data_IF_314119466988
#
_entry.id   IF_314119466988
#
_cell.length_a   1.000
_cell.length_b   1.000
_cell.length_c   1.000
_cell.angle_alpha   90.00
_cell.angle_beta   90.00
_cell.angle_gamma   90.00
#
_symmetry.space_group_name_H-M   'P 1'
#
loop_
_entity.id
_entity.type
_entity.pdbx_description
1 polymer ?
#
# COMPACT_ATOMS: atom_id res chain seq x y z
N UNK A 1 0.99 -14.32 -23.90
CA UNK A 1 1.54 -13.01 -24.08
C UNK A 1 1.79 -12.38 -25.26
N UNK A 2 1.58 -11.20 -25.23
CA UNK A 2 1.80 -10.33 -26.55
C UNK A 2 2.87 -9.81 -26.77
N UNK A 3 3.27 -9.61 -28.10
CA UNK A 3 5.07 -9.63 -28.67
C UNK A 3 4.76 -8.29 -29.18
N UNK A 4 5.36 -6.73 -28.50
CA UNK A 4 5.45 -5.61 -29.47
C UNK A 4 7.06 -5.05 -29.36
N UNK A 5 7.08 -4.97 -31.16
CA UNK A 5 8.35 -4.72 -31.55
C UNK A 5 8.29 -3.15 -31.76
N UNK A 6 9.66 -2.75 -31.06
CA UNK A 6 9.92 -0.89 -31.34
C UNK A 6 8.43 0.05 -31.68
N UNK A 7 7.59 -0.42 -30.49
CA UNK A 7 6.26 0.62 -30.53
C UNK A 7 7.07 2.16 -30.82
N UNK A 8 6.12 3.24 -31.35
CA UNK A 8 6.29 4.55 -30.97
C UNK A 8 6.11 5.20 -30.13
N UNK A 9 6.49 6.11 -29.68
CA UNK A 9 5.49 6.90 -28.13
C UNK A 9 4.09 7.07 -28.23
N UNK A 10 3.52 7.47 -29.71
CA UNK A 10 1.97 7.45 -29.35
C UNK A 10 1.42 6.08 -29.37
N UNK A 11 2.03 5.08 -29.58
CA UNK A 11 1.14 3.86 -29.13
C UNK A 11 1.64 3.00 -27.77
N UNK A 12 2.29 3.83 -27.00
CA UNK A 12 2.55 3.48 -25.54
C UNK A 12 1.06 3.15 -24.63
N UNK A 13 0.64 4.62 -24.87
CA UNK A 13 -0.87 4.22 -24.34
C UNK A 13 -1.77 2.90 -24.33
N UNK A 14 -1.33 2.21 -25.30
CA UNK A 14 -2.15 0.90 -25.40
C UNK A 14 -1.11 -0.42 -24.48
N UNK A 15 0.02 0.24 -24.21
CA UNK A 15 0.79 -0.71 -23.97
C UNK A 15 0.83 -0.64 -22.27
N UNK A 16 0.48 0.09 -22.04
CA UNK A 16 0.33 1.29 -20.73
C UNK A 16 -1.12 1.11 -19.86
N UNK A 17 -1.81 0.98 -20.81
CA UNK A 17 -3.49 0.32 -20.38
C UNK A 17 -3.61 -1.12 -19.62
N UNK A 18 -4.18 -0.67 -18.24
CA UNK A 18 -4.40 -1.78 -17.50
C UNK A 18 -5.70 -2.04 -18.08
N UNK A 19 -6.44 -3.69 -17.69
CA UNK A 19 -7.94 -3.99 -17.39
C UNK A 19 -8.54 -3.31 -16.74
N UNK A 20 -9.86 -2.95 -17.28
CA UNK A 20 -10.81 -2.12 -16.39
C UNK A 20 -12.07 -2.74 -16.17
N UNK A 21 -12.77 -3.24 -14.86
CA UNK A 21 -13.61 -3.91 -14.37
C UNK A 21 -14.89 -2.32 -14.62
N UNK A 22 -16.04 -3.15 -15.13
CA UNK A 22 -17.24 -2.53 -15.14
C UNK A 22 -17.53 -2.36 -13.36
N UNK A 23 -17.60 -1.33 -12.39
CA UNK A 23 -17.71 -0.84 -11.43
C UNK A 23 -18.95 -0.55 -11.32
N UNK A 24 -19.92 -0.31 -11.65
CA UNK A 24 -21.07 -0.01 -11.51
C UNK A 24 -22.02 -0.55 -10.58
N UNK A 25 -22.61 -1.57 -10.99
CA UNK A 25 -23.21 -2.69 -10.20
C UNK A 25 -22.66 -3.18 -8.79
N UNK A 26 -21.24 -3.13 -8.83
CA UNK A 26 -20.56 -3.03 -7.85
C UNK A 26 -20.62 -2.26 -6.45
N UNK A 27 -20.69 -0.72 -7.16
CA UNK A 27 -20.55 0.22 -6.42
C UNK A 27 -21.98 0.40 -5.37
N UNK A 28 -23.17 -0.31 -6.54
CA UNK A 28 -24.20 0.04 -5.51
C UNK A 28 -24.40 -1.49 -4.46
N UNK A 29 -24.12 -2.12 -4.77
CA UNK A 29 -23.58 -3.69 -3.77
C UNK A 29 -23.12 -3.11 -2.73
N UNK A 30 -21.85 -2.18 -2.94
CA UNK A 30 -21.12 -1.97 -1.85
C UNK A 30 -21.48 -0.85 -0.82
N UNK A 31 -22.25 0.43 -1.83
CA UNK A 31 -22.99 0.84 -0.97
C UNK A 31 -24.28 0.44 -0.18
N UNK A 32 -24.82 -0.39 -0.45
CA UNK A 32 -25.73 -1.31 0.28
C UNK A 32 -25.52 -1.72 1.38
N UNK A 33 -24.01 -2.43 1.29
CA UNK A 33 -23.44 -3.23 2.63
C UNK A 33 -23.31 -2.21 3.58
N UNK A 34 -22.57 -1.06 2.91
CA UNK A 34 -21.76 -0.21 3.85
C UNK A 34 -23.12 0.62 4.66
N UNK A 35 -24.24 0.79 3.97
CA UNK A 35 -25.68 1.68 4.74
C UNK A 35 -26.16 0.75 5.59
N UNK A 36 -25.78 -0.61 5.43
CA UNK A 36 -26.38 -1.90 6.46
C UNK A 36 -25.75 -1.84 7.82
N UNK A 37 -23.84 -1.87 7.85
CA UNK A 37 -23.46 -1.81 8.66
C UNK A 37 -23.71 -1.14 9.55
N UNK A 38 -23.50 0.64 9.01
CA UNK A 38 -23.90 1.92 9.79
C UNK A 38 -24.73 2.16 10.32
N UNK A 39 -26.40 1.04 10.36
CA UNK A 39 -27.50 1.22 10.88
C UNK A 39 -27.57 0.15 11.75
N UNK A 40 -26.92 -1.20 11.59
CA UNK A 40 -27.36 -2.75 12.45
C UNK A 40 -25.98 -2.86 13.17
N UNK A 41 -24.42 -2.41 12.99
CA UNK A 41 -23.96 -2.79 13.70
C UNK A 41 -23.44 -3.89 13.10
N UNK A 42 -22.86 -4.58 14.47
CA UNK A 42 -22.20 -6.01 15.06
C UNK A 42 -23.31 -6.95 13.96
N UNK A 43 -24.83 -6.87 14.34
CA UNK A 43 -25.84 -7.82 13.23
C UNK A 43 -25.86 -7.39 11.84
N UNK A 44 -25.59 -6.83 11.48
CA UNK A 44 -24.70 -6.21 9.60
C UNK A 44 -23.63 -7.27 9.63
N UNK A 45 -22.95 -6.92 10.45
CA UNK A 45 -21.76 -8.09 10.11
C UNK A 45 -21.59 -9.52 10.17
N UNK A 46 -22.19 -9.72 11.10
CA UNK A 46 -22.51 -11.40 11.51
C UNK A 46 -23.81 -12.04 10.51
N UNK A 47 -24.65 -11.01 9.75
CA UNK A 47 -25.35 -10.97 8.56
C UNK A 47 -24.77 -11.75 7.47
N UNK A 48 -23.43 -10.65 6.96
CA UNK A 48 -22.82 -11.21 5.70
C UNK A 48 -22.11 -11.70 5.79
N UNK A 49 -20.81 -12.34 7.35
CA UNK A 49 -20.19 -13.58 7.43
C UNK A 49 -21.08 -14.33 6.99
N UNK A 50 -22.52 -14.26 7.31
CA UNK A 50 -23.33 -15.83 6.89
C UNK A 50 -23.39 -16.11 6.04
N UNK A 51 -23.46 -15.11 5.03
CA UNK A 51 -24.09 -14.50 3.85
C UNK A 51 -23.17 -15.34 2.69
N UNK A 52 -21.69 -14.50 2.78
CA UNK A 52 -20.85 -14.46 2.19
C UNK A 52 -19.37 -15.10 2.35
N UNK A 53 -19.00 -15.81 3.58
CA UNK A 53 -18.43 -16.33 3.92
C UNK A 53 -18.65 -17.82 4.51
N UNK A 54 -19.82 -18.22 4.75
CA UNK A 54 -21.08 -18.92 4.99
C UNK A 54 -20.56 -19.86 6.48
N UNK A 55 -20.51 -18.75 7.58
CA UNK A 55 -19.90 -18.93 8.55
C UNK A 55 -21.19 -17.82 9.78
N UNK A 56 -21.51 -19.06 10.76
CA UNK A 56 -22.04 -18.26 11.96
C UNK A 56 -21.28 -17.85 12.59
N UNK A 57 -21.31 -16.68 13.54
CA UNK A 57 -19.87 -16.35 14.49
C UNK A 57 -20.49 -15.75 15.89
N UNK A 58 -20.79 -16.82 16.22
CA UNK A 58 -21.21 -16.45 18.19
C UNK A 58 -20.29 -14.89 18.73
N UNK A 59 -19.11 -14.31 18.39
CA UNK A 59 -18.04 -13.51 18.89
C UNK A 59 -17.43 -13.29 17.47
N UNK A 60 -17.40 -12.03 16.90
CA UNK A 60 -16.74 -10.90 16.25
C UNK A 60 -14.86 -11.10 16.51
N UNK A 61 -14.73 -11.11 17.82
CA UNK A 61 -13.23 -10.74 18.01
C UNK A 61 -12.78 -12.35 17.99
N UNK A 62 -11.35 -12.01 17.87
CA UNK A 62 -10.59 -13.38 18.52
C UNK A 62 -9.84 -13.01 19.79
N UNK A 63 -10.54 -14.60 20.35
CA UNK A 63 -10.17 -15.01 21.80
C UNK A 63 -8.47 -15.11 22.07
N UNK A 64 -8.25 -14.67 23.62
CA UNK A 64 -6.67 -15.04 23.63
C UNK A 64 -6.66 -16.88 23.45
N UNK A 65 -7.53 -17.74 23.65
CA UNK A 65 -7.73 -19.26 23.63
C UNK A 65 -7.39 -19.27 22.36
N UNK A 66 -7.57 -18.97 20.94
CA UNK A 66 -7.64 -19.02 19.77
C UNK A 66 -6.28 -18.10 19.51
N UNK A 67 -5.51 -17.02 19.68
CA UNK A 67 -4.12 -17.51 19.48
C UNK A 67 -3.53 -17.58 20.32
N UNK A 68 -3.75 -18.31 21.67
CA UNK A 68 -2.63 -19.57 22.62
C UNK A 68 -2.48 -20.55 21.10
N UNK A 69 -3.76 -21.22 20.69
CA UNK A 69 -4.12 -22.05 19.83
C UNK A 69 -3.20 -22.30 18.20
N UNK A 70 -3.03 -21.33 18.10
CA UNK A 70 -2.39 -20.40 16.85
C UNK A 70 -0.77 -20.89 17.25
N UNK A 71 -0.46 -20.28 18.10
CA UNK A 71 0.98 -20.43 18.61
C UNK A 71 1.02 -22.37 18.71
N UNK A 72 0.60 -22.80 18.95
CA UNK A 72 0.27 -24.05 18.97
C UNK A 72 0.70 -24.67 17.75
N UNK A 73 0.06 -24.07 16.81
CA UNK A 73 -0.24 -24.85 15.34
C UNK A 73 0.81 -24.89 14.96
N UNK A 74 1.27 -23.74 14.53
CA UNK A 74 2.49 -22.99 13.77
C UNK A 74 3.73 -23.46 13.75
N UNK A 75 4.63 -24.26 12.91
CA UNK A 75 6.00 -25.01 13.29
C UNK A 75 6.81 -23.79 13.85
N UNK A 76 7.83 -24.16 14.07
CA UNK A 76 9.10 -23.22 14.85
C UNK A 76 10.03 -22.59 13.38
N UNK A 77 10.17 -23.37 12.58
CA UNK A 77 10.37 -22.67 10.81
C UNK A 77 10.00 -21.70 10.68
N UNK A 78 8.54 -21.85 10.26
CA UNK A 78 7.66 -20.98 9.82
C UNK A 78 8.00 -19.57 10.68
N UNK A 79 7.81 -20.24 12.23
CA UNK A 79 7.91 -18.61 13.32
C UNK A 79 9.24 -17.68 13.03
N UNK A 80 10.17 -18.95 13.24
CA UNK A 80 11.46 -18.35 13.18
C UNK A 80 11.41 -17.23 11.58
N UNK A 81 11.05 -17.41 10.47
CA UNK A 81 10.88 -16.84 9.46
C UNK A 81 10.27 -15.79 9.27
N UNK A 82 8.73 -15.65 9.68
CA UNK A 82 8.16 -14.27 10.67
C UNK A 82 9.14 -13.35 11.08
N UNK A 83 9.55 -14.15 12.12
CA UNK A 83 10.40 -13.03 13.14
C UNK A 83 11.84 -12.58 12.82
N UNK A 84 11.91 -13.44 11.44
CA UNK A 84 13.15 -12.69 10.48
C UNK A 84 12.85 -11.90 9.71
N UNK A 85 11.63 -12.04 9.05
CA UNK A 85 11.16 -10.77 8.49
C UNK A 85 10.32 -9.61 9.00
N UNK A 86 9.76 -9.72 10.65
CA UNK A 86 9.53 -8.91 11.38
C UNK A 86 10.65 -8.19 11.38
N UNK A 87 11.81 -8.80 12.02
CA UNK A 87 13.07 -7.99 12.13
C UNK A 87 13.54 -6.73 10.90
N UNK A 88 13.37 -7.45 9.57
CA UNK A 88 13.73 -6.50 8.81
C UNK A 88 12.86 -5.41 8.00
N UNK A 89 11.80 -6.11 8.32
CA UNK A 89 10.98 -4.80 8.12
C UNK A 89 10.99 -3.56 9.50
N UNK A 90 10.95 -4.10 10.48
CA UNK A 90 11.45 -3.04 11.83
C UNK A 90 12.66 -2.20 11.29
N UNK A 91 14.02 -2.81 11.44
CA UNK A 91 15.26 -1.98 10.84
C UNK A 91 14.79 -1.48 9.74
N UNK A 92 14.28 -1.44 8.57
CA UNK A 92 13.75 -0.50 7.28
C UNK A 92 13.07 0.34 8.07
N UNK A 93 12.03 -0.04 8.25
CA UNK A 93 10.78 1.38 9.04
C UNK A 93 11.53 2.32 10.11
N UNK A 94 12.10 1.53 10.94
CA UNK A 94 12.80 2.57 12.13
C UNK A 94 13.91 3.46 11.25
N UNK A 95 14.36 3.51 10.07
CA UNK A 95 15.29 4.46 9.45
C UNK A 95 14.61 5.54 9.32
N UNK A 96 13.03 5.19 8.82
CA UNK A 96 12.45 6.45 8.00
C UNK A 96 11.95 7.11 9.47
N UNK A 97 12.31 7.17 10.71
CA UNK A 97 11.68 8.03 11.46
C UNK A 97 11.88 9.83 11.09
N UNK A 98 10.85 10.91 11.29
CA UNK A 98 11.12 12.03 10.83
C UNK A 98 11.47 12.57 12.01
N UNK A 99 12.87 13.52 11.81
CA UNK A 99 13.77 14.61 12.92
C UNK A 99 13.20 15.42 12.61
N UNK A 100 12.43 16.29 13.06
CA UNK A 100 11.56 17.14 12.81
C UNK A 100 13.15 18.13 12.98
N UNK A 101 12.93 19.88 12.03
CA UNK A 101 14.23 20.83 12.32
C UNK A 101 13.56 21.98 12.16
N UNK A 102 14.04 23.02 13.13
CA UNK A 102 13.36 24.41 13.28
C UNK A 102 14.61 25.00 12.19
N UNK A 103 13.38 25.93 11.83
CA UNK A 103 13.91 26.77 10.40
C UNK A 103 13.43 28.23 11.00
N UNK A 104 14.29 28.88 11.65
CA UNK A 104 14.33 30.41 11.77
C UNK A 104 14.25 31.16 10.58
N UNK A 105 12.78 31.42 9.96
CA UNK A 105 12.71 32.20 8.65
C UNK A 105 12.64 33.55 8.92
N UNK A 106 13.02 34.51 9.91
CA UNK A 106 13.13 35.69 9.91
C UNK A 106 13.54 35.92 11.39
N UNK A 107 14.21 36.52 11.54
CA UNK A 107 14.92 36.83 13.52
C UNK A 107 13.59 37.10 14.25
N UNK A 108 13.40 36.37 15.22
CA UNK A 108 12.14 35.74 16.18
C UNK A 108 10.85 35.06 15.38
N UNK A 109 11.37 34.54 14.15
CA UNK A 109 10.13 33.73 13.85
C UNK A 109 10.75 32.15 13.62
N UNK A 110 10.15 31.08 14.21
CA UNK A 110 10.97 30.00 14.38
C UNK A 110 9.76 29.05 13.95
N UNK A 111 10.00 28.25 12.93
CA UNK A 111 9.01 27.15 12.25
C UNK A 111 9.73 25.82 12.60
N UNK A 112 8.54 24.77 12.67
CA UNK A 112 9.07 23.05 12.54
C UNK A 112 7.49 22.48 12.16
N UNK A 113 8.14 21.16 12.03
CA UNK A 113 6.93 20.02 12.15
C UNK A 113 7.37 19.08 12.87
N UNK A 114 6.70 18.75 13.63
CA UNK A 114 6.43 17.41 14.22
C UNK A 114 5.56 16.36 13.97
N UNK A 115 6.71 14.76 13.48
CA UNK A 115 5.78 13.84 13.24
C UNK A 115 4.51 13.43 14.74
N UNK A 116 3.39 13.35 14.30
CA UNK A 116 2.54 13.05 14.98
C UNK A 116 1.53 11.19 14.46
N UNK A 117 1.85 10.30 15.40
CA UNK A 117 1.01 9.19 14.80
C UNK A 117 -0.51 9.49 14.95
N UNK A 118 -1.39 8.59 13.62
CA UNK A 118 -2.69 8.56 14.12
C UNK A 118 -3.40 7.32 14.97
N UNK A 119 -3.65 8.31 15.72
CA UNK A 119 -4.01 7.14 16.70
C UNK A 119 -5.03 5.80 16.82
N UNK A 120 -5.62 5.79 15.97
CA UNK A 120 -6.14 4.11 15.12
C UNK A 120 -6.41 4.09 14.22
N UNK A 121 -5.85 3.21 13.93
CA UNK A 121 -5.81 2.45 12.85
C UNK A 121 -6.33 0.85 12.45
N UNK A 122 -7.11 0.68 11.10
CA UNK A 122 -7.33 -0.45 10.88
C UNK A 122 -6.97 -0.62 9.58
N UNK A 123 -6.64 -2.40 9.97
CA UNK A 123 -5.76 -3.33 9.03
C UNK A 123 -6.62 -4.09 8.58
N UNK A 124 -6.90 -3.87 7.30
CA UNK A 124 -7.51 -5.11 6.40
C UNK A 124 -6.48 -6.07 5.94
N UNK A 125 -6.88 -7.88 6.33
CA UNK A 125 -6.04 -8.63 5.97
C UNK A 125 -6.77 -9.56 4.56
N UNK A 126 -6.50 -9.88 3.72
CA UNK A 126 -7.69 -10.59 2.83
C UNK A 126 -7.01 -12.17 2.88
N UNK A 127 -7.95 -12.48 3.00
CA UNK A 127 -8.69 -13.93 3.60
C UNK A 127 -8.72 -14.57 1.47
N UNK A 128 -9.06 -15.82 1.62
CA UNK A 128 -9.64 -16.35 0.21
C UNK A 128 -8.66 -17.51 -0.25
N UNK A 129 -7.61 -17.54 -1.43
CA UNK A 129 -6.91 -18.92 -1.71
C UNK A 129 -5.55 -18.86 -1.06
N UNK A 130 -4.87 -17.95 -0.61
CA UNK A 130 -3.82 -17.29 0.30
C UNK A 130 -4.08 -16.93 1.64
N UNK A 131 -3.49 -17.80 2.38
CA UNK A 131 -3.35 -16.55 3.99
C UNK A 131 -2.35 -15.56 4.73
N UNK A 132 -2.15 -14.56 3.75
CA UNK A 132 -1.80 -13.13 3.69
C UNK A 132 -0.84 -12.95 4.86
N UNK A 133 -0.55 -13.88 5.43
CA UNK A 133 0.13 -13.57 6.93
C UNK A 133 1.36 -12.11 6.47
N UNK A 134 1.98 -12.11 5.65
CA UNK A 134 3.22 -10.92 5.13
C UNK A 134 2.82 -10.13 5.72
N UNK A 135 1.34 -9.72 5.08
CA UNK A 135 0.92 -8.43 4.82
C UNK A 135 0.38 -8.12 6.53
N UNK A 136 -0.08 -8.51 7.81
CA UNK A 136 0.03 -8.21 8.65
C UNK A 136 1.30 -7.23 8.98
N UNK A 137 2.34 -8.45 8.86
CA UNK A 137 3.83 -7.87 9.30
C UNK A 137 4.06 -6.13 8.40
N UNK A 138 4.11 -6.19 7.31
CA UNK A 138 4.04 -5.24 6.52
C UNK A 138 3.25 -3.79 6.90
N UNK A 139 1.80 -4.23 7.71
CA UNK A 139 0.93 -3.31 8.20
C UNK A 139 0.95 -2.62 9.31
N UNK A 140 1.40 -3.68 10.16
CA UNK A 140 1.28 -3.58 11.46
C UNK A 140 2.41 -3.15 12.06
N UNK A 141 3.96 -3.28 11.33
CA UNK A 141 5.39 -2.99 12.50
C UNK A 141 5.47 -1.52 11.98
N UNK A 142 5.14 -1.29 10.77
CA UNK A 142 5.44 0.67 11.04
C UNK A 142 4.29 1.65 11.81
N UNK A 143 3.12 0.80 11.95
CA UNK A 143 2.21 1.44 12.49
C UNK A 143 2.08 1.30 14.28
N UNK A 144 3.08 -0.30 14.41
CA UNK A 144 3.63 0.22 16.01
C UNK A 144 5.08 0.99 16.03
N UNK A 145 5.71 1.16 15.12
CA UNK A 145 7.34 2.60 14.73
C UNK A 145 6.65 4.01 15.30
N UNK A 146 5.06 4.08 14.27
CA UNK A 146 4.64 5.08 14.35
C UNK A 146 4.33 5.67 16.05
N UNK A 147 3.90 4.48 16.35
CA UNK A 147 3.32 4.84 17.88
C UNK A 147 1.54 4.92 18.00
N UNK A 148 0.40 4.11 16.75
CA UNK A 148 -0.11 4.14 16.68
C UNK A 148 -1.07 3.62 18.20
N UNK A 149 -1.53 3.99 18.95
CA UNK A 149 -2.34 3.33 20.11
C UNK A 149 -3.03 2.55 20.19
N UNK A 150 -4.20 2.52 18.71
CA UNK A 150 -5.20 1.40 18.59
C UNK A 150 -4.92 0.74 17.19
N UNK A 151 -4.90 0.04 16.94
CA UNK A 151 -4.32 -1.03 16.02
C UNK A 151 -5.74 -1.91 16.01
N UNK A 152 -6.37 -1.85 15.34
CA UNK A 152 -7.66 -2.81 14.76
C UNK A 152 -7.25 -3.43 13.65
N UNK A 153 -7.19 -5.33 13.63
CA UNK A 153 -7.21 -6.06 12.85
C UNK A 153 -8.32 -6.63 12.46
N UNK A 154 -9.31 -6.65 10.99
CA UNK A 154 -9.75 -7.24 10.42
C UNK A 154 -9.40 -8.33 8.91
N UNK A 155 -9.77 -9.57 9.48
CA UNK A 155 -9.34 -10.74 8.39
C UNK A 155 -10.53 -11.77 8.46
N UNK A 156 -11.12 -12.56 7.55
CA UNK A 156 -12.39 -13.13 7.16
C UNK A 156 -11.82 -14.56 7.91
N UNK A 157 -12.83 -14.91 8.53
CA UNK A 157 -12.06 -16.92 8.60
C UNK A 157 -12.90 -17.36 8.25
N UNK A 158 -12.10 -18.59 8.44
CA UNK A 158 -12.40 -20.27 7.50
C UNK A 158 -13.99 -20.16 7.59
N UNK A 159 -14.62 -21.34 7.00
CA UNK A 159 -15.86 -22.01 7.51
C UNK A 159 -16.21 -22.48 8.48
N UNK A 160 -14.94 -22.78 9.54
CA UNK A 160 -15.52 -23.09 11.01
C UNK A 160 -15.77 -22.12 11.75
N UNK A 161 -15.26 -20.49 11.49
CA UNK A 161 -15.28 -20.00 12.45
C UNK A 161 -13.82 -19.33 12.86
N UNK A 162 -12.60 -20.04 12.93
CA UNK A 162 -11.43 -19.31 12.80
C UNK A 162 -10.52 -18.80 11.65
N UNK A 163 -9.09 -17.82 12.23
CA UNK A 163 -8.12 -17.53 11.22
C UNK A 163 -7.38 -18.28 10.95
N UNK A 164 -6.78 -17.71 9.96
CA UNK A 164 -5.70 -18.99 9.46
C UNK A 164 -4.57 -18.73 10.95
N UNK A 165 -3.95 -19.73 11.60
CA UNK A 165 -3.31 -19.51 12.50
C UNK A 165 -1.60 -18.61 12.37
N UNK A 166 -0.77 -18.51 11.09
CA UNK A 166 -0.27 -17.93 10.82
C UNK A 166 -0.37 -16.33 10.55
N UNK A 167 -1.34 -15.98 10.53
CA UNK A 167 -2.04 -14.87 10.95
C UNK A 167 -2.04 -14.44 12.06
N UNK A 168 -2.91 -14.75 13.25
CA UNK A 168 -2.61 -15.02 14.59
C UNK A 168 -1.55 -14.77 15.17
N UNK A 169 -0.54 -15.55 14.43
CA UNK A 169 0.67 -15.53 14.85
C UNK A 169 2.12 -14.41 14.58
N UNK A 170 1.85 -13.93 13.46
CA UNK A 170 2.44 -12.69 12.92
C UNK A 170 1.62 -11.82 13.30
N UNK A 171 0.35 -11.30 13.57
CA UNK A 171 -0.27 -10.50 14.95
C UNK A 171 0.14 -10.55 15.96
N UNK A 172 0.63 -11.22 16.75
CA UNK A 172 1.10 -11.68 18.05
C UNK A 172 2.64 -10.98 17.52
N UNK A 173 3.24 -11.68 17.14
CA UNK A 173 4.86 -11.19 16.98
C UNK A 173 4.98 -9.67 16.39
N UNK A 174 3.99 -8.74 15.82
CA UNK A 174 3.67 -7.06 15.19
C UNK A 174 3.69 -6.79 16.26
N UNK A 175 2.29 -7.12 17.62
CA UNK A 175 2.35 -6.84 18.56
C UNK A 175 0.90 -5.87 17.99
N UNK A 176 -0.29 -6.45 17.48
CA UNK A 176 -1.66 -6.81 16.98
C UNK A 176 -2.20 -7.48 18.46
N UNK A 177 -3.34 -6.85 19.02
CA UNK A 177 -4.17 -7.77 19.68
C UNK A 177 -5.52 -7.69 19.67
N UNK A 178 -6.03 -6.54 18.63
CA UNK A 178 -7.58 -6.47 18.69
C UNK A 178 -7.55 -6.86 16.92
N UNK A 179 -8.06 -8.03 16.88
CA UNK A 179 -8.31 -8.85 15.95
C UNK A 179 -9.76 -9.39 15.56
N UNK A 180 -10.50 -9.51 14.70
CA UNK A 180 -11.88 -9.39 14.25
C UNK A 180 -11.54 -10.54 12.73
N UNK A 181 -12.73 -11.70 13.18
CA UNK A 181 -13.19 -12.74 12.24
C UNK A 181 -13.83 -11.49 11.09
N UNK A 182 -13.81 -11.03 10.38
CA UNK A 182 -14.04 -10.22 10.04
C UNK A 182 -13.59 -9.69 8.20
N UNK A 183 -14.64 -10.47 6.96
CA UNK A 183 -14.16 -10.20 5.80
C UNK A 183 -14.65 -9.19 5.07
N UNK A 184 -14.27 -8.90 3.98
CA UNK A 184 -15.08 -8.49 2.87
C UNK A 184 -15.18 -6.65 3.20
N UNK A 185 -16.60 -6.09 2.82
CA UNK A 185 -16.91 -5.27 2.77
C UNK A 185 -17.63 -4.74 3.92
N UNK A 186 -18.10 -5.42 4.51
CA UNK A 186 -18.25 -5.53 6.12
C UNK A 186 -17.70 -4.85 7.04
N UNK A 187 -16.49 -5.77 6.62
CA UNK A 187 -15.05 -5.25 7.39
C UNK A 187 -14.43 -4.00 7.25
N UNK A 188 -14.76 -3.41 6.72
CA UNK A 188 -14.25 -1.71 5.97
C UNK A 188 -15.11 -0.87 6.37
N UNK A 189 -16.31 -1.54 6.72
CA UNK A 189 -17.58 -0.54 6.74
C UNK A 189 -17.44 -0.80 8.83
N UNK A 190 -17.23 -1.73 9.16
CA UNK A 190 -17.25 -1.90 10.75
C UNK A 190 -15.97 -1.42 11.08
N UNK A 191 -14.64 -1.01 10.78
CA UNK A 191 -13.40 -0.21 10.85
C UNK A 191 -13.96 1.40 10.65
N UNK A 192 -14.53 1.77 9.60
CA UNK A 192 -15.38 3.06 9.38
C UNK A 192 -15.78 3.50 10.34
N UNK A 193 -17.09 3.09 10.85
CA UNK A 193 -18.55 3.63 11.42
C UNK A 193 -18.15 3.38 12.96
N UNK A 194 -17.41 1.91 13.26
CA UNK A 194 -17.55 1.67 14.33
C UNK A 194 -18.51 0.43 14.76
N UNK A 195 -18.21 -0.22 15.26
CA UNK A 195 -19.82 -1.34 15.62
C UNK A 195 -19.83 -1.34 17.36
N UNK A 196 -20.71 -2.52 17.73
CA UNK A 196 -20.84 -2.68 18.72
C UNK A 196 -19.25 -3.43 19.59
N UNK A 197 -18.66 -3.87 18.70
CA UNK A 197 -17.47 -5.23 18.47
C UNK A 197 -16.18 -4.21 18.35
N UNK A 198 -16.53 -4.04 16.94
CA UNK A 198 -15.29 -2.86 16.77
C UNK A 198 -15.41 -1.45 16.61
N UNK A 199 -13.89 -1.14 17.08
CA UNK A 199 -13.82 0.14 17.31
C UNK A 199 -14.01 0.88 15.43
N UNK A 200 -14.37 2.16 15.96
CA UNK A 200 -14.15 3.08 15.03
C UNK A 200 -12.51 3.67 14.59
N UNK A 201 -11.99 3.69 13.61
CA UNK A 201 -10.41 4.13 12.92
C UNK A 201 -10.55 5.32 12.39
N UNK A 202 -9.49 6.15 12.20
CA UNK A 202 -9.13 7.02 11.61
C UNK A 202 -8.64 6.82 10.12
N UNK A 203 -7.91 5.79 9.96
CA UNK A 203 -7.38 5.66 8.65
C UNK A 203 -7.48 4.31 8.60
N UNK A 204 -7.61 3.28 7.58
CA UNK A 204 -7.75 1.88 6.72
C UNK A 204 -6.34 1.58 5.99
N UNK A 205 -6.09 0.39 6.45
CA UNK A 205 -4.81 0.19 5.45
C UNK A 205 -5.28 -1.47 4.84
N UNK A 206 -4.77 -1.77 3.91
CA UNK A 206 -4.40 -3.16 3.79
C UNK A 206 -5.28 -3.19 2.12
N UNK A 207 -4.12 -4.45 1.24
CA UNK A 207 -5.08 -4.68 0.05
C UNK A 207 -6.55 -5.64 0.57
N UNK A 208 -6.75 -5.14 -0.70
CA UNK A 208 -8.36 -6.53 -1.43
C UNK A 208 -8.64 -6.59 -2.74
N UNK A 209 -9.65 -7.50 -2.94
CA UNK A 209 -10.64 -7.45 -3.99
C UNK A 209 -11.14 -6.75 -4.39
N UNK A 210 -11.48 -6.27 -5.38
CA UNK A 210 -12.43 -5.26 -6.43
C UNK A 210 -13.85 -4.71 -5.20
N UNK A 211 -13.98 -5.38 -4.62
CA UNK A 211 -15.37 -4.77 -3.16
C UNK A 211 -14.76 -4.38 -2.26
N UNK A 212 -13.93 -4.94 -1.70
CA UNK A 212 -12.88 -3.88 -0.53
C UNK A 212 -12.55 -2.85 -0.88
N UNK A 213 -12.02 -2.98 -2.42
CA UNK A 213 -11.27 -1.43 -3.00
C UNK A 213 -12.56 -0.40 -2.88
N UNK A 214 -13.53 -0.95 -3.63
CA UNK A 214 -14.59 -0.04 -3.64
C UNK A 214 -15.59 0.34 -2.26
N UNK A 215 -15.35 0.14 -1.42
CA UNK A 215 -15.85 0.19 0.06
C UNK A 215 -14.68 1.04 0.67
N UNK A 216 -13.14 0.83 0.62
CA UNK A 216 -12.10 1.90 0.89
C UNK A 216 -12.33 3.16 -0.07
N UNK A 217 -12.68 3.35 -0.95
CA UNK A 217 -13.28 4.54 -1.81
C UNK A 217 -13.83 5.08 -1.37
N UNK A 218 -15.88 4.44 -1.30
CA UNK A 218 -16.77 5.18 -0.97
C UNK A 218 -16.54 5.74 0.86
N UNK A 219 -15.79 4.77 1.81
CA UNK A 219 -15.69 5.86 3.05
C UNK A 219 -15.00 6.59 3.40
N UNK A 220 -13.65 6.90 2.24
CA UNK A 220 -12.84 7.59 2.45
C UNK A 220 -13.35 9.01 1.91
N UNK A 221 -14.35 9.16 1.21
CA UNK A 221 -15.55 10.43 0.68
C UNK A 221 -15.63 11.48 1.75
N UNK A 222 -15.89 10.44 3.05
CA UNK A 222 -16.58 11.41 4.60
C UNK A 222 -16.32 10.61 5.58
N UNK A 223 -16.01 9.67 5.79
CA UNK A 223 -15.74 8.66 6.93
C UNK A 223 -14.85 8.77 7.56
N UNK A 224 -13.53 8.28 6.37
CA UNK A 224 -12.38 7.58 7.45
C UNK A 224 -11.41 7.44 6.10
N UNK A 225 -10.06 8.00 6.27
CA UNK A 225 -8.93 8.00 5.85
C UNK A 225 -8.70 6.71 5.21
N UNK A 226 -7.75 6.65 4.15
CA UNK A 226 -7.38 5.17 3.57
C UNK A 226 -5.97 5.16 2.92
N UNK A 227 -5.56 4.20 2.84
CA UNK A 227 -3.78 4.39 2.53
C UNK A 227 -3.81 4.36 0.75
N UNK A 228 -4.05 4.00 -0.10
CA UNK A 228 -3.84 4.10 -1.34
C UNK A 228 -4.82 3.83 -2.12
N UNK A 229 -5.16 4.08 -3.32
CA UNK A 229 -6.34 3.68 -4.64
C UNK A 229 -5.28 1.89 -4.41
N UNK A 230 -6.06 1.22 -5.29
CA UNK A 230 -5.23 0.16 -5.33
C UNK A 230 -5.95 -0.93 -6.49
N UNK A 231 -5.77 -1.16 -7.66
CA UNK A 231 -6.22 -2.06 -8.73
C UNK A 231 -5.44 -3.92 -8.51
N UNK A 232 -5.78 -4.94 -9.57
CA UNK A 232 -4.69 -5.93 -9.54
C UNK A 232 -3.28 -5.13 -9.70
N UNK A 233 -2.69 -6.69 -9.30
CA UNK A 233 -1.27 -6.45 -8.92
C UNK A 233 -0.35 -6.42 -10.18
N UNK A 234 0.95 -5.64 -10.50
CA UNK A 234 1.51 -5.62 -11.33
C UNK A 234 2.96 -5.79 -11.33
N UNK A 235 3.83 -6.03 -12.53
CA UNK A 235 5.10 -5.89 -12.64
C UNK A 235 5.29 -5.64 -13.85
N UNK A 236 6.96 -5.19 -13.62
CA UNK A 236 7.65 -4.80 -14.94
C UNK A 236 8.94 -5.23 -14.74
N UNK A 237 9.49 -6.02 -15.97
CA UNK A 237 11.02 -6.72 -15.69
C UNK A 237 11.75 -5.69 -17.13
N UNK A 238 12.88 -4.87 -16.91
CA UNK A 238 13.41 -4.39 -17.79
C UNK A 238 14.80 -5.37 -17.35
N UNK A 239 15.28 -6.13 -18.88
CA UNK A 239 16.10 -7.02 -18.80
C UNK A 239 17.06 -6.64 -20.18
N UNK A 240 18.37 -6.88 -20.01
CA UNK A 240 18.99 -7.03 -20.80
C UNK A 240 19.44 -8.60 -21.70
N UNK A 241 20.08 -8.89 -22.66
CA UNK A 241 21.08 -10.01 -23.75
C UNK A 241 21.39 -10.82 -22.10
N UNK A 242 21.80 -10.20 -21.25
CA UNK A 242 23.13 -10.88 -20.23
C UNK A 242 22.33 -11.38 -18.77
N UNK A 243 20.67 -10.88 -18.40
CA UNK A 243 20.03 -11.57 -17.80
C UNK A 243 19.47 -12.56 -17.51
N UNK A 244 19.38 -13.70 -17.06
CA UNK A 244 19.26 -14.74 -16.58
C UNK A 244 17.79 -15.33 -16.73
N UNK A 245 17.58 -15.80 -18.05
CA UNK A 245 16.10 -16.51 -18.68
C UNK A 245 15.24 -17.15 -17.43
N UNK A 246 15.81 -18.00 -16.38
CA UNK A 246 14.98 -18.70 -15.45
C UNK A 246 14.84 -17.55 -14.56
N UNK A 247 15.06 -16.60 -13.86
CA UNK A 247 15.30 -15.86 -12.86
C UNK A 247 13.77 -14.71 -13.10
N UNK A 248 14.28 -14.00 -14.87
CA UNK A 248 13.30 -13.13 -15.42
C UNK A 248 12.07 -14.08 -15.77
N UNK A 249 11.75 -15.12 -16.15
CA UNK A 249 10.40 -16.03 -16.26
C UNK A 249 10.05 -16.26 -14.92
N UNK A 250 10.37 -16.58 -13.75
CA UNK A 250 10.18 -16.50 -12.45
C UNK A 250 9.60 -15.25 -11.73
N UNK A 251 9.92 -14.38 -11.91
CA UNK A 251 9.66 -12.96 -11.45
C UNK A 251 8.30 -12.14 -12.33
N UNK A 252 8.05 -12.91 -13.79
CA UNK A 252 6.95 -12.88 -14.23
C UNK A 252 5.70 -13.63 -13.26
N UNK A 253 6.30 -14.65 -13.23
CA UNK A 253 4.92 -15.73 -12.74
C UNK A 253 5.09 -15.72 -11.63
N UNK A 254 5.56 -14.88 -10.32
CA UNK A 254 5.82 -15.12 -9.26
C UNK A 254 4.17 -13.56 -8.78
N UNK A 255 4.16 -12.72 -10.06
CA UNK A 255 3.21 -11.44 -9.96
C UNK A 255 2.01 -12.26 -10.72
N UNK A 256 2.36 -13.24 -11.86
CA UNK A 256 0.95 -13.63 -12.58
C UNK A 256 0.38 -14.47 -11.42
N UNK A 257 0.39 -15.47 -10.66
CA UNK A 257 -0.05 -16.20 -9.89
C UNK A 257 -1.20 -15.37 -8.78
N UNK A 258 -0.99 -14.38 -8.66
CA UNK A 258 -1.43 -13.49 -7.71
C UNK A 258 -3.33 -13.55 -8.03
N UNK A 259 -3.67 -13.17 -9.40
CA UNK A 259 -5.08 -13.35 -9.98
C UNK A 259 -5.33 -13.35 -11.14
N UNK A 260 -6.13 -13.71 -11.67
CA UNK A 260 -6.23 -13.71 -13.15
C UNK A 260 -6.43 -11.76 -13.77
N UNK A 261 -6.40 -11.01 -13.07
CA UNK A 261 -6.24 -9.68 -13.36
C UNK A 261 -5.11 -9.11 -13.53
N UNK A 262 -4.10 -9.88 -12.62
CA UNK A 262 -2.68 -9.60 -12.68
C UNK A 262 -2.03 -9.16 -14.34
N UNK A 263 -0.95 -8.01 -14.28
CA UNK A 263 -0.66 -8.17 -15.40
C UNK A 263 1.05 -8.02 -15.34
N UNK A 264 2.29 -8.53 -16.40
CA UNK A 264 3.19 -8.52 -16.20
C UNK A 264 3.51 -7.78 -17.90
N UNK A 265 4.75 -7.62 -17.03
CA UNK A 265 5.42 -6.52 -18.59
C UNK A 265 6.90 -7.03 -18.52
N UNK A 266 7.14 -7.48 -19.75
CA UNK A 266 8.80 -7.80 -19.67
C UNK A 266 9.46 -6.43 -20.78
N UNK A 267 10.19 -5.18 -20.53
CA UNK A 267 11.05 -5.11 -22.01
C UNK A 267 12.42 -5.01 -21.52
N UNK A 268 12.71 -5.58 -23.12
CA UNK A 268 14.08 -5.69 -23.35
C UNK A 268 14.84 -5.36 -24.79
N UNK A 269 16.43 -5.08 -24.53
CA UNK A 269 16.44 -4.28 -25.96
C UNK A 269 17.00 -5.63 -27.18
N UNK A 270 16.81 -6.87 -26.10
CA UNK A 270 17.06 -8.17 -26.99
C UNK A 270 15.91 -9.32 -27.21
N UNK A 271 16.11 -8.87 -28.46
CA UNK A 271 15.05 -10.23 -29.69
C UNK A 271 14.86 -11.23 -28.71
N UNK A 272 16.20 -12.66 -29.22
CA UNK A 272 16.50 -13.59 -28.44
C UNK A 272 16.11 -14.00 -26.90
N UNK A 273 16.04 -12.86 -26.20
CA UNK A 273 15.61 -12.88 -24.53
C UNK A 273 14.07 -13.23 -24.42
N UNK A 274 13.34 -12.74 -25.44
CA UNK A 274 11.89 -12.49 -25.79
C UNK A 274 11.28 -14.33 -25.94
N UNK A 275 12.09 -14.66 -26.57
CA UNK A 275 11.96 -16.16 -27.37
C UNK A 275 12.47 -17.03 -26.31
N UNK A 276 13.41 -16.29 -25.28
CA UNK A 276 13.91 -17.33 -24.50
C UNK A 276 12.58 -17.25 -23.25
N UNK A 277 12.64 -16.23 -22.98
CA UNK A 277 11.83 -15.84 -21.64
C UNK A 277 10.70 -16.62 -21.67
N UNK A 278 9.92 -16.25 -23.19
CA UNK A 278 8.28 -17.22 -23.45
C UNK A 278 8.64 -18.45 -23.11
N UNK A 279 9.36 -19.23 -23.81
CA UNK A 279 9.54 -20.45 -23.49
C UNK A 279 9.70 -21.43 -22.32
N UNK A 280 10.55 -20.25 -21.39
CA UNK A 280 10.86 -20.97 -20.11
C UNK A 280 9.53 -19.99 -19.07
N UNK A 281 8.87 -19.21 -19.54
CA UNK A 281 8.00 -18.75 -18.94
C UNK A 281 6.72 -20.30 -19.13
N UNK A 282 6.58 -20.96 -20.18
CA UNK A 282 5.79 -21.89 -20.53
C UNK A 282 6.12 -22.62 -19.78
N UNK A 283 7.11 -22.73 -19.53
CA UNK A 283 8.22 -24.42 -19.04
C UNK A 283 7.49 -24.32 -17.13
N UNK A 284 7.92 -23.61 -16.78
CA UNK A 284 7.71 -23.12 -15.28
C UNK A 284 6.40 -23.02 -15.61
N UNK A 285 5.59 -22.40 -15.61
CA UNK A 285 3.90 -22.55 -15.61
C UNK A 285 3.48 -23.77 -15.94
N UNK A 286 3.56 -24.71 -16.19
CA UNK A 286 3.34 -26.24 -16.18
C UNK A 286 4.00 -26.89 -14.55
N UNK A 287 4.36 -26.15 -14.02
CA UNK A 287 4.72 -26.69 -12.66
C UNK A 287 4.37 -25.79 -11.32
N UNK A 288 3.48 -24.94 -11.91
CA UNK A 288 2.78 -23.94 -10.76
C UNK A 288 1.37 -24.24 -10.16
N UNK A 289 0.57 -25.07 -9.27
CA UNK A 289 -0.07 -25.28 -8.65
C UNK A 289 -1.35 -24.32 -8.84
N UNK A 290 -1.04 -23.06 -9.04
CA UNK A 290 -2.35 -22.00 -9.37
C UNK A 290 -1.65 -21.24 -11.13
N UNK A 291 -1.82 -23.03 -11.96
CA UNK A 291 -1.09 -22.40 -13.31
C UNK A 291 -2.66 -21.65 -14.43
N UNK A 292 -4.23 -22.12 -14.02
CA UNK A 292 -5.07 -21.43 -14.13
C UNK A 292 -4.69 -19.69 -14.56
N UNK A 293 -4.70 -19.27 -12.90
CA UNK A 293 -4.99 -18.17 -12.40
C UNK A 293 -3.66 -17.29 -13.51
N UNK A 294 -2.15 -17.90 -13.21
CA UNK A 294 -1.37 -17.22 -13.91
C UNK A 294 -1.48 -17.29 -15.35
N UNK A 295 -2.47 -18.44 -16.00
CA UNK A 295 -2.73 -18.79 -17.63
C UNK A 295 -3.41 -17.26 -17.93
N UNK A 296 -4.41 -17.22 -17.17
CA UNK A 296 -5.21 -16.11 -17.41
C UNK A 296 -4.34 -14.53 -17.13
N UNK A 297 -4.00 -14.53 -16.14
CA UNK A 297 -3.15 -13.32 -15.90
C UNK A 297 -1.99 -12.95 -17.13
N UNK A 298 -1.43 -13.86 -17.46
CA UNK A 298 -0.38 -13.83 -19.02
C UNK A 298 -1.13 -13.88 -19.78
N UNK A 299 -2.33 -13.45 -20.42
CA UNK A 299 -3.27 -13.11 -21.98
C UNK A 299 -3.30 -12.10 -21.07
N UNK A 300 -3.51 -11.14 -20.52
CA UNK A 300 -2.95 -9.93 -20.50
C UNK A 300 -1.76 -8.86 -20.11
N UNK A 301 -0.96 -9.92 -20.75
CA UNK A 301 0.52 -9.67 -20.34
C UNK A 301 1.63 -9.06 -21.98
N UNK A 302 2.13 -8.40 -21.55
CA UNK A 302 3.36 -8.37 -22.82
C UNK A 302 4.67 -8.11 -22.73
N UNK A 303 5.26 -8.46 -23.17
CA UNK A 303 6.28 -8.14 -23.94
C UNK A 303 7.26 -7.53 -25.40
N UNK A 304 7.79 -6.43 -24.90
CA UNK A 304 8.31 -5.67 -25.60
C UNK A 304 9.83 -5.51 -25.42
N UNK A 305 9.68 -5.45 -27.29
CA UNK A 305 11.08 -4.72 -27.43
C UNK A 305 11.10 -3.50 -27.75
N UNK A 306 12.69 -2.80 -27.09
CA UNK A 306 12.66 -1.67 -27.12
C UNK A 306 14.26 -1.37 -27.62
N UNK A 307 14.53 -0.39 -28.53
CA UNK A 307 15.91 -0.22 -29.41
C UNK A 307 16.68 -0.41 -28.18
N UNK A 308 17.36 0.71 -26.86
CA UNK A 308 17.94 1.04 -26.17
C UNK A 308 17.30 0.89 -24.87
N UNK A 309 18.37 1.28 -23.66
CA UNK A 309 17.86 1.31 -22.51
C UNK A 309 17.11 2.52 -21.81
N UNK A 310 17.68 4.07 -22.49
CA UNK A 310 16.61 4.87 -22.46
C UNK A 310 15.36 4.76 -22.88
N UNK A 311 14.49 3.99 -23.78
CA UNK A 311 13.14 3.76 -24.62
C UNK A 311 12.69 2.23 -23.15
N UNK A 312 13.67 1.77 -22.69
CA UNK A 312 13.01 1.03 -21.75
C UNK A 312 13.19 1.66 -20.42
N UNK A 313 13.90 2.43 -20.13
CA UNK A 313 13.23 3.27 -18.83
C UNK A 313 11.69 4.56 -18.58
N UNK A 314 12.13 4.90 -20.13
CA UNK A 314 10.71 5.84 -20.82
C UNK A 314 9.45 5.00 -20.18
N UNK A 315 9.56 3.25 -21.11
CA UNK A 315 8.44 3.38 -21.22
C UNK A 315 8.29 2.77 -19.89
N UNK A 316 9.06 2.14 -18.70
CA UNK A 316 8.79 1.60 -17.58
C UNK A 316 8.11 2.69 -16.40
N UNK A 317 8.55 4.36 -16.62
CA UNK A 317 8.02 5.09 -16.01
C UNK A 317 6.87 6.00 -16.24
N UNK A 318 6.54 5.36 -18.24
CA UNK A 318 5.00 6.16 -18.59
C UNK A 318 3.87 4.49 -18.11
N UNK A 319 4.90 3.47 -17.79
CA UNK A 319 3.56 2.09 -17.15
C UNK A 319 3.46 2.62 -15.75
N UNK A 320 4.68 3.01 -14.92
CA UNK A 320 4.39 3.85 -13.27
C UNK A 320 4.31 2.16 -12.40
N UNK A 321 4.78 1.03 -12.78
CA UNK A 321 4.80 -0.20 -11.86
C UNK A 321 4.45 0.00 -10.74
N UNK A 322 3.65 -1.52 -9.97
CA UNK A 322 3.93 -1.47 -8.66
C UNK A 322 4.96 -2.21 -8.34
N UNK A 323 5.80 -2.94 -8.93
CA UNK A 323 6.66 -3.80 -8.52
C UNK A 323 8.21 -3.40 -10.29
N UNK A 324 8.81 -2.74 -10.19
CA UNK A 324 10.08 -2.74 -11.17
C UNK A 324 11.33 -3.11 -10.74
N UNK A 325 11.66 -4.58 -11.24
CA UNK A 325 13.18 -4.94 -11.76
C UNK A 325 13.94 -4.59 -12.66
N UNK A 326 14.87 -4.61 -12.12
CA UNK A 326 15.62 -4.16 -13.29
C UNK A 326 17.30 -5.30 -13.51
N UNK A 327 16.78 -5.90 -14.22
CA UNK A 327 17.74 -6.99 -14.57
C UNK A 327 18.89 -6.67 -16.36
N UNK A 328 19.83 -5.54 -15.76
CA UNK A 328 20.47 -5.03 -16.86
C UNK A 328 22.11 -5.07 -16.64
N UNK A 329 23.29 -5.08 -17.25
CA UNK A 329 23.89 -4.70 -16.69
C UNK A 329 24.89 -3.77 -16.37
N UNK A 330 24.23 -2.30 -16.56
CA UNK A 330 23.62 -1.10 -16.12
C UNK A 330 22.51 -0.99 -15.21
N UNK A 331 22.02 -1.63 -14.62
CA UNK A 331 20.67 -1.37 -13.14
C UNK A 331 21.05 -0.44 -12.26
N UNK A 332 22.29 -0.12 -11.95
CA UNK A 332 22.53 1.26 -11.08
C UNK A 332 22.19 2.69 -12.13
N UNK A 333 22.86 2.68 -13.05
CA UNK A 333 22.42 3.98 -14.04
C UNK A 333 21.08 3.85 -14.43
N UNK A 334 20.37 3.18 -14.31
CA UNK A 334 18.82 2.73 -14.68
C UNK A 334 18.33 3.37 -13.76
N UNK A 335 18.21 2.83 -12.21
CA UNK A 335 17.75 3.17 -11.05
C UNK A 335 17.82 4.88 -10.86
N UNK A 336 18.83 5.61 -11.72
CA UNK A 336 18.97 6.94 -10.94
C UNK A 336 18.23 7.71 -12.10
N UNK A 337 17.35 7.09 -13.12
CA UNK A 337 16.30 7.07 -14.01
C UNK A 337 14.68 6.75 -13.79
N UNK A 338 14.52 6.39 -12.92
CA UNK A 338 13.37 5.53 -12.45
C UNK A 338 12.52 6.98 -11.61
N UNK A 339 11.39 7.32 -12.24
CA UNK A 339 10.75 8.60 -11.71
C UNK A 339 9.25 7.91 -10.77
N UNK A 340 8.99 6.97 -11.42
CA UNK A 340 7.07 6.32 -11.25
C UNK A 340 7.43 4.86 -10.97
N UNK A 341 7.35 4.73 -10.01
CA UNK A 341 7.54 2.76 -9.38
C UNK A 341 7.02 2.42 -8.00
N UNK A 342 6.04 1.45 -7.53
CA UNK A 342 6.06 1.44 -6.72
C UNK A 342 7.27 0.85 -5.81
N UNK A 343 7.84 0.07 -5.90
CA UNK A 343 9.26 -0.77 -5.50
C UNK A 343 10.01 -1.19 -6.26
N UNK A 344 11.24 -0.94 -6.50
CA UNK A 344 12.29 -1.12 -7.73
C UNK A 344 13.48 -2.32 -6.89
N UNK A 345 13.85 -3.31 -7.54
CA UNK A 345 14.79 -4.29 -7.43
C UNK A 345 15.65 -4.03 -8.43
N UNK A 346 16.94 -4.47 -7.97
CA UNK A 346 18.16 -4.06 -8.50
C UNK A 346 19.20 -5.05 -8.60
N UNK A 347 19.49 -5.67 -9.78
CA UNK A 347 20.36 -6.80 -10.00
C UNK A 347 19.74 -8.23 -10.17
N UNK A 348 20.72 -8.86 -10.77
CA UNK A 348 19.96 -10.16 -11.21
C UNK A 348 19.58 -11.59 -9.62
N UNK A 349 19.74 -10.78 -8.67
CA UNK A 349 19.09 -11.23 -7.10
C UNK A 349 18.03 -10.84 -6.26
N UNK A 350 17.79 -9.59 -7.12
CA UNK A 350 16.89 -8.93 -6.50
C UNK A 350 15.56 -9.76 -7.18
N UNK A 351 14.64 -9.85 -6.23
CA UNK A 351 13.36 -10.28 -6.87
C UNK A 351 12.33 -10.10 -5.94
N UNK A 352 10.87 -9.29 -6.38
CA UNK A 352 9.70 -9.43 -6.11
C UNK A 352 9.43 -9.93 -4.59
N UNK A 353 9.57 -11.50 -4.60
CA UNK A 353 9.93 -12.28 -3.66
C UNK A 353 10.04 -11.78 -2.57
N UNK A 354 11.48 -11.57 -2.93
CA UNK A 354 12.06 -11.05 -1.45
C UNK A 354 12.16 -9.74 -0.86
N UNK A 355 11.32 -8.86 -1.59
CA UNK A 355 10.39 -7.31 -0.92
C UNK A 355 8.96 -7.58 -0.78
N UNK A 356 8.06 -8.84 -0.81
CA UNK A 356 7.21 -9.47 -0.43
C UNK A 356 7.69 -9.95 0.82
N UNK A 357 8.53 -10.80 1.32
CA UNK A 357 8.59 -11.10 2.49
C UNK A 357 9.32 -10.79 3.06
N UNK A 358 10.76 -10.86 3.19
CA UNK A 358 11.79 -10.92 3.80
C UNK A 358 12.87 -9.68 3.76
N UNK A 359 13.10 -8.85 2.99
CA UNK A 359 14.13 -7.53 3.08
C UNK A 359 13.62 -6.81 3.41
N UNK A 360 12.59 -6.89 3.66
CA UNK A 360 12.11 -5.24 4.74
C UNK A 360 12.21 -4.33 4.56
N UNK A 361 11.56 -3.51 3.00
CA UNK A 361 10.85 -3.22 1.88
C UNK A 361 9.14 -3.43 1.92
N UNK A 362 8.05 -2.35 1.98
CA UNK A 362 6.97 -2.59 2.24
C UNK A 362 6.49 -3.10 1.11
N UNK A 363 5.63 -4.13 0.60
CA UNK A 363 4.57 -4.83 -0.47
C UNK A 363 3.56 -4.27 -0.43
N UNK A 364 2.72 -2.85 0.31
CA UNK A 364 1.53 -2.65 -0.01
C UNK A 364 1.98 -1.64 -0.98
N UNK A 365 2.01 -1.64 -2.11
CA UNK A 365 2.20 -0.79 -2.98
C UNK A 365 1.43 -0.16 -4.11
N UNK A 366 1.59 1.04 -4.36
CA UNK A 366 0.47 2.07 -5.40
C UNK A 366 0.61 0.33 -6.62
N UNK A 367 -0.65 0.43 -6.97
CA UNK A 367 -1.00 0.04 -8.52
C UNK A 367 -1.60 0.52 -9.67
N UNK A 368 -2.23 -0.18 -10.87
CA UNK A 368 -2.64 0.93 -11.38
C UNK A 368 -2.54 2.08 -12.26
N UNK A 369 -0.77 2.50 -11.85
CA UNK A 369 -0.01 3.74 -12.52
C UNK A 369 -0.53 4.36 -11.23
N UNK A 370 -0.30 4.42 -9.99
CA UNK A 370 -0.93 5.14 -9.17
C UNK A 370 0.29 5.35 -8.71
N UNK A 371 1.36 4.77 -9.01
CA UNK A 371 3.05 4.97 -8.51
C UNK A 371 3.22 6.15 -9.05
N UNK A 372 2.43 7.15 -9.91
CA UNK A 372 2.89 8.57 -10.54
C UNK A 372 2.90 9.70 -9.21
N UNK A 373 1.58 8.64 -8.33
CA UNK A 373 1.44 10.03 -7.41
C UNK A 373 1.21 9.93 -5.87
N UNK A 374 1.44 8.32 -5.72
CA UNK A 374 1.11 7.90 -4.55
C UNK A 374 2.35 6.98 -4.16
N UNK A 375 2.54 7.06 -2.57
CA UNK A 375 3.89 6.18 -2.25
C UNK A 375 3.38 4.84 -1.79
N UNK A 376 4.48 3.98 -1.88
CA UNK A 376 3.70 2.39 -0.82
C UNK A 376 4.10 2.75 0.18
N UNK A 377 3.22 1.43 1.18
CA UNK A 377 3.38 2.01 2.73
C UNK A 377 4.09 2.11 3.33
N UNK A 378 4.30 3.23 3.76
CA UNK A 378 5.80 3.13 5.04
C UNK A 378 5.34 4.25 6.00
N UNK A 379 6.45 4.73 6.90
CA UNK A 379 5.86 5.17 8.30
C UNK A 379 5.81 6.24 8.27
N UNK A 380 5.53 7.45 7.38
CA UNK A 380 4.69 8.50 7.05
C UNK A 380 3.11 8.22 6.84
N UNK A 381 3.13 6.80 6.25
CA UNK A 381 1.43 6.76 5.81
C UNK A 381 0.42 6.68 7.12
N UNK A 382 1.70 6.20 8.56
CA UNK A 382 0.55 6.30 10.15
C UNK A 382 1.05 7.56 10.56
N UNK A 383 1.18 8.56 10.02
CA UNK A 383 1.94 9.81 10.58
C UNK A 383 0.98 11.18 10.35
N UNK A 384 0.56 12.00 11.07
CA UNK A 384 0.70 13.22 10.36
C UNK A 384 2.11 14.27 10.88
N UNK A 385 2.37 15.28 9.66
CA UNK A 385 3.23 16.35 10.26
C UNK A 385 2.36 17.71 10.49
N UNK A 386 2.54 17.74 11.66
CA UNK A 386 1.89 19.03 12.71
C UNK A 386 3.10 20.25 12.75
N UNK A 387 2.69 21.21 11.97
CA UNK A 387 3.27 22.58 12.06
C UNK A 387 3.01 23.07 13.56
N UNK A 388 4.31 24.18 14.00
CA UNK A 388 4.30 24.59 14.69
C UNK A 388 5.53 26.09 14.46
N UNK A 389 4.69 26.98 14.95
CA UNK A 389 5.26 28.20 14.61
C UNK A 389 5.22 29.06 15.96
N UNK A 390 6.53 29.79 16.51
CA UNK A 390 6.39 30.64 17.68
C UNK A 390 7.29 31.90 17.01
N UNK A 391 6.24 32.92 17.55
CA UNK A 391 6.95 34.11 16.82
C UNK A 391 7.26 35.20 18.41
N UNK A 392 8.76 35.97 18.47
CA UNK A 392 8.86 36.62 19.63
C UNK A 392 8.49 38.33 19.15
N UNK A 393 8.17 39.19 20.08
CA UNK A 393 8.42 40.75 19.33
C UNK A 393 8.71 40.81 18.23
N UNK A 394 10.12 40.61 18.62
CA UNK A 394 11.10 41.17 17.10
C UNK A 394 10.55 40.26 16.12
N UNK A 395 10.01 39.10 15.77
CA UNK A 395 9.06 38.29 15.41
C UNK A 395 8.07 38.96 14.57
N UNK A 396 7.48 39.64 15.26
CA UNK A 396 6.21 40.63 14.79
C UNK A 396 6.84 41.38 14.13
N UNK A 397 7.76 42.35 14.89
CA UNK A 397 7.78 43.26 14.08
C UNK A 397 9.04 43.35 13.04
N UNK A 398 9.87 41.98 12.62
CA UNK A 398 10.42 41.77 11.22
C UNK A 398 9.16 41.24 10.04
N UNK A 399 8.14 40.82 10.04
CA UNK A 399 6.82 40.32 9.77
C UNK A 399 5.56 40.93 8.99
N UNK A 400 5.34 41.66 10.41
CA UNK A 400 4.45 42.32 10.67
C UNK A 400 3.84 43.12 9.51
N UNK A 401 4.16 44.19 9.03
CA UNK A 401 3.96 45.06 7.90
C UNK A 401 3.55 44.45 6.53
N UNK A 402 4.09 43.09 6.61
CA UNK A 402 4.31 42.04 5.08
C UNK A 402 2.86 41.41 5.67
N UNK A 403 2.50 41.10 6.60
CA UNK A 403 0.89 40.28 7.01
C UNK A 403 0.27 41.38 6.77
N UNK A 404 0.35 42.40 7.49
CA UNK A 404 -0.81 43.89 7.12
C UNK A 404 -1.54 43.91 5.74
N UNK A 405 -0.23 44.11 4.89
CA UNK A 405 0.08 44.75 3.35
C UNK A 405 -0.68 43.34 2.79
N UNK A 406 -0.74 42.45 2.77
CA UNK A 406 -1.17 40.86 2.25
C UNK A 406 -2.60 40.80 2.69
N UNK A 407 -3.25 40.97 3.96
CA UNK A 407 -4.02 40.75 4.29
C UNK A 407 -5.03 41.61 4.29
N UNK A 408 -4.98 42.90 3.87
CA UNK A 408 -5.31 43.91 3.10
C UNK A 408 -5.89 43.98 1.47
N UNK A 409 -4.69 43.29 0.97
CA UNK A 409 -4.93 42.90 -0.50
C UNK A 409 -5.87 41.92 -0.54
N UNK A 410 -6.06 41.31 0.19
CA UNK A 410 -6.95 39.59 0.29
C UNK A 410 -8.06 40.44 0.69
N UNK A 411 -8.70 41.59 1.27
CA UNK A 411 -9.93 42.14 1.87
C UNK A 411 -9.91 40.87 3.34
N UNK A 412 -9.13 40.85 3.87
CA UNK A 412 -9.11 40.03 5.21
C UNK A 412 -8.94 41.26 6.25
N UNK A 413 -9.68 42.10 6.86
CA UNK A 413 -9.53 43.11 7.73
C UNK A 413 -9.60 42.43 9.14
N UNK A 414 -10.14 41.36 9.86
CA UNK A 414 -9.90 40.54 10.97
C UNK A 414 -8.66 39.99 10.68
N UNK A 415 -7.80 39.72 9.59
CA UNK A 415 -6.02 39.18 9.83
C UNK A 415 -5.29 40.47 10.05
N UNK A 416 -5.41 41.13 8.92
CA UNK A 416 -4.97 42.42 9.28
C UNK A 416 -4.80 42.84 10.74
N UNK A 417 -6.11 43.14 10.95
CA UNK A 417 -5.83 43.99 12.66
C UNK A 417 -5.86 42.90 13.67
N UNK A 418 -5.35 41.43 13.22
CA UNK A 418 -4.72 40.12 14.48
C UNK A 418 -3.26 40.93 14.87
N UNK A 419 -2.27 41.12 13.21
CA UNK A 419 -1.26 41.63 13.67
C UNK A 419 -1.30 42.91 13.79
N UNK A 420 -2.21 43.72 13.93
CA UNK A 420 -1.77 45.23 14.08
C UNK A 420 -2.05 45.49 15.62
N UNK A 421 -2.69 44.46 16.11
CA UNK A 421 -3.12 44.85 17.71
C UNK A 421 -1.81 44.18 18.47
N UNK A 422 -0.82 43.34 17.45
CA UNK A 422 0.15 42.74 18.29
C UNK A 422 1.14 43.94 18.42
N UNK A 423 1.61 44.22 16.98
CA UNK A 423 2.44 45.53 16.99
C UNK A 423 2.54 46.55 17.89
N UNK A 424 0.71 46.65 17.51
CA UNK A 424 0.52 48.43 18.96
C UNK A 424 1.16 48.22 20.37
N UNK A 425 1.08 46.65 20.54
CA UNK A 425 1.27 46.37 21.83
C UNK A 425 2.85 46.26 21.86
N UNK A 426 3.74 45.99 21.26
CA UNK A 426 5.03 46.15 21.11
C UNK A 426 5.86 47.81 21.41
N UNK A 427 5.09 48.06 20.22
CA UNK A 427 5.54 50.12 20.60
C UNK A 427 4.98 50.66 21.32
N UNK A 428 3.75 50.10 22.71
CA UNK A 428 3.13 51.10 23.60
C UNK A 428 3.91 50.31 25.13
N UNK A 429 4.48 49.05 25.12
CA UNK A 429 5.20 48.38 25.99
C UNK A 429 6.70 48.55 26.20
#
# INVERSE_FOLDING_TARGET
MNIIRYPEKKDWSKIVERPRLDVSKLNETVASVLADVRKRGDDAVKGYELKFDHVDLPTLAVSEAEMEEAERLVDSELKSAIQLAHYNIRMFHESQVFKGKKVETQPGVVCWQKSVAIEKVGLYIPGGTAPLFSTVLMLATPAKIAGCSEIVLCTPPDRRGKVNPAILVAARIAGVNKIFKIGGVQAIGAMAYGTESVPKVYKIFGPGNQYVMAAKQQVSLHDVAIDMPAGPSEVCVIADKKANVEFVAADLLSQAEHGIDSQVLLITTSEQLIFDVQAEVNRQLNLLPRKEIATKALENSTLVLVKDNQEAIDLSNAYAPEHLIIQTSDYEKLAMQVINAGSVFLGEYACESAGDYASGTNHTLPTHGYATAYNGVNLDSYCRKVTFQHLTAEGIQSIGHAVELMAEAEQLDAHKNAMSVRIRAIDNG
#
